data_IF_366468431282
#
_entry.id   IF_366468431282
#
_cell.length_a   1.000
_cell.length_b   1.000
_cell.length_c   1.000
_cell.angle_alpha   90.00
_cell.angle_beta   90.00
_cell.angle_gamma   90.00
#
_symmetry.space_group_name_H-M   'P 1'
#
loop_
_entity.id
_entity.type
_entity.pdbx_description
1 polymer ?
#
# COMPACT_ATOMS: atom_id res chain seq x y z
N UNK A 1 3.30 13.19 19.84
CA UNK A 1 1.99 13.21 19.62
C UNK A 1 2.05 14.04 18.22
N UNK A 2 2.81 14.70 17.76
CA UNK A 2 2.70 15.01 16.48
C UNK A 2 2.75 14.51 15.01
N UNK A 3 3.26 13.96 15.47
CA UNK A 3 3.24 12.40 14.35
C UNK A 3 1.53 11.89 14.21
N UNK A 4 1.37 11.95 15.49
CA UNK A 4 -0.12 11.27 15.47
C UNK A 4 -1.03 12.74 14.70
N UNK A 5 -1.09 14.19 15.04
CA UNK A 5 -1.79 14.79 14.17
C UNK A 5 -1.55 14.69 13.00
N UNK A 6 -0.18 14.53 12.03
CA UNK A 6 0.16 14.53 11.29
C UNK A 6 -0.50 13.54 10.43
N UNK A 7 -0.78 12.07 11.11
CA UNK A 7 -1.24 11.19 10.26
C UNK A 7 -2.80 10.86 10.04
N UNK A 8 -3.48 11.92 11.41
CA UNK A 8 -4.69 12.08 11.64
C UNK A 8 -5.04 12.70 10.34
N UNK A 9 -4.43 13.32 9.53
CA UNK A 9 -5.32 14.21 9.20
C UNK A 9 -5.24 13.47 7.48
N UNK A 10 -4.86 12.23 7.17
CA UNK A 10 -4.67 11.14 6.00
C UNK A 10 -5.04 10.04 6.87
N UNK A 11 -6.55 9.36 7.19
CA UNK A 11 -6.82 7.84 7.99
C UNK A 11 -5.92 7.12 7.39
N UNK A 12 -5.92 7.17 5.69
CA UNK A 12 -5.21 5.88 4.68
C UNK A 12 -3.73 5.48 5.43
N UNK A 13 -3.32 6.49 5.53
CA UNK A 13 -1.77 6.51 5.94
C UNK A 13 -1.31 6.74 7.66
N UNK A 14 -2.59 6.28 8.79
CA UNK A 14 -2.10 6.46 10.09
C UNK A 14 -1.16 5.10 10.04
N UNK A 15 -0.63 5.22 10.94
CA UNK A 15 -0.52 4.34 11.91
C UNK A 15 -1.74 2.90 12.60
N UNK A 16 -1.21 1.63 12.24
CA UNK A 16 -2.07 1.04 12.48
C UNK A 16 -1.94 0.86 14.10
N UNK A 17 -3.28 0.91 14.80
CA UNK A 17 -3.59 0.67 16.47
C UNK A 17 -3.46 -0.74 16.58
N UNK A 18 -3.21 -0.95 18.14
CA UNK A 18 -3.34 -2.33 18.44
C UNK A 18 -4.89 -2.90 18.03
N UNK A 19 -5.53 -2.60 18.21
CA UNK A 19 -6.75 -2.87 17.82
C UNK A 19 -7.12 -3.09 16.74
N UNK A 20 -6.72 -2.20 15.42
CA UNK A 20 -6.69 -2.46 14.21
C UNK A 20 -5.53 -3.69 14.08
N UNK A 21 -4.17 -3.92 14.37
CA UNK A 21 -3.33 -5.28 14.57
C UNK A 21 -4.13 -6.11 14.83
N UNK A 22 -4.82 -6.19 15.71
CA UNK A 22 -5.63 -7.67 15.91
C UNK A 22 -6.51 -7.97 14.94
N UNK A 23 -7.77 -7.27 14.52
CA UNK A 23 -8.21 -7.36 13.06
C UNK A 23 -6.97 -7.73 11.99
N UNK A 24 -6.43 -7.29 11.93
CA UNK A 24 -5.13 -7.23 10.87
C UNK A 24 -5.77 -8.45 9.14
N UNK A 25 -5.96 -9.80 9.94
CA UNK A 25 -5.97 -11.03 8.91
C UNK A 25 -6.95 -10.61 7.86
N UNK A 26 -7.81 -9.76 8.74
CA UNK A 26 -9.33 -9.49 7.70
C UNK A 26 -9.24 -7.91 7.27
N UNK A 27 -7.83 -7.78 6.81
CA UNK A 27 -7.43 -6.43 6.41
C UNK A 27 -6.93 -7.00 5.07
N UNK A 28 -7.12 -6.16 3.84
CA UNK A 28 -6.13 -6.99 3.03
C UNK A 28 -5.05 -6.67 3.04
N UNK A 29 -3.76 -7.63 2.51
CA UNK A 29 -2.29 -7.56 2.56
C UNK A 29 -1.47 -6.12 2.34
N UNK A 30 -2.53 -5.81 0.97
CA UNK A 30 -1.93 -4.58 -0.24
C UNK A 30 -2.48 -3.27 1.48
N UNK A 31 -3.13 -3.78 1.95
CA UNK A 31 -3.81 -2.27 2.55
C UNK A 31 -2.72 -2.18 3.48
N UNK A 32 -2.73 -3.47 4.42
CA UNK A 32 -1.54 -3.63 5.26
C UNK A 32 0.04 -2.72 4.82
N UNK A 33 0.41 -3.35 3.36
CA UNK A 33 1.87 -3.05 3.04
C UNK A 33 1.56 -1.45 3.26
N UNK A 34 0.37 -0.88 2.06
CA UNK A 34 0.21 0.42 2.12
C UNK A 34 0.41 1.47 3.71
N UNK A 35 -0.13 0.63 4.62
CA UNK A 35 -0.28 1.60 5.93
C UNK A 35 1.04 1.62 6.33
N UNK A 36 1.95 0.44 6.34
CA UNK A 36 3.20 0.04 6.48
C UNK A 36 4.01 1.26 6.36
N UNK A 37 4.21 1.44 4.86
CA UNK A 37 4.73 2.35 4.11
C UNK A 37 4.23 4.29 4.67
N UNK A 38 3.23 4.51 5.20
CA UNK A 38 3.07 5.66 5.40
C UNK A 38 2.05 6.36 4.47
N UNK A 39 1.83 5.60 3.33
CA UNK A 39 1.15 5.88 1.66
C UNK A 39 -0.29 6.14 2.12
N UNK A 40 -0.44 7.17 1.29
CA UNK A 40 -2.50 6.99 0.88
C UNK A 40 -2.19 6.23 0.11
N UNK A 41 -3.86 6.04 -0.46
CA UNK A 41 -4.30 5.38 -1.87
C UNK A 41 -3.80 5.94 -3.03
N UNK A 42 -3.47 6.98 -3.44
CA UNK A 42 -3.30 7.98 -4.30
C UNK A 42 -1.86 7.63 -4.78
N UNK A 43 -1.10 8.04 -3.38
CA UNK A 43 0.33 8.21 -3.38
C UNK A 43 0.62 6.47 -3.69
N UNK A 44 0.71 5.46 -3.11
CA UNK A 44 0.92 4.35 -3.20
C UNK A 44 0.44 3.85 -4.55
N UNK A 45 -0.51 3.97 -5.21
CA UNK A 45 -1.07 3.24 -6.78
C UNK A 45 0.17 4.36 -7.60
N UNK A 46 0.46 5.61 -7.90
CA UNK A 46 1.27 6.24 -8.16
C UNK A 46 2.54 5.99 -8.13
N UNK A 47 3.42 5.53 -6.67
CA UNK A 47 5.17 5.26 -6.90
C UNK A 47 4.80 3.90 -7.52
N UNK A 48 4.07 3.23 -7.37
CA UNK A 48 4.41 1.63 -7.81
C UNK A 48 3.42 1.47 -9.15
N UNK A 49 3.08 2.47 -9.88
CA UNK A 49 2.30 2.46 -10.66
C UNK A 49 1.18 1.36 -11.07
N UNK A 50 0.06 1.14 -9.89
CA UNK A 50 -0.76 0.25 -9.96
C UNK A 50 -2.22 1.12 -9.90
N UNK A 51 -3.29 0.90 -11.15
CA UNK A 51 -4.28 1.42 -11.32
C UNK A 51 -5.08 1.78 -9.96
N UNK A 52 -5.15 2.99 -9.56
CA UNK A 52 -5.84 3.76 -8.41
C UNK A 52 -7.32 2.82 -8.10
N UNK A 53 -7.99 2.71 -9.30
CA UNK A 53 -9.42 1.64 -9.16
C UNK A 53 -8.97 0.62 -8.82
N UNK A 54 -7.96 0.08 -9.27
CA UNK A 54 -7.58 -1.52 -8.84
C UNK A 54 -6.83 -1.48 -7.76
N UNK A 55 -6.30 -0.85 -6.98
CA UNK A 55 -6.18 -0.74 -5.75
C UNK A 55 -7.38 -0.44 -4.46
N UNK A 56 -8.29 -0.07 -4.96
CA UNK A 56 -9.04 0.21 -3.99
C UNK A 56 -10.02 -0.74 -4.09
N UNK A 57 -10.43 -1.61 -5.41
CA UNK A 57 -10.91 -2.64 -5.67
C UNK A 57 -10.28 -3.88 -4.93
N UNK A 58 -9.12 -3.56 -4.47
CA UNK A 58 -8.27 -4.88 -3.80
C UNK A 58 -8.61 -4.47 -2.37
N UNK A 59 -8.38 -3.16 -2.20
CA UNK A 59 -8.33 -2.75 -0.47
C UNK A 59 -10.01 -2.98 0.49
N UNK A 60 -10.94 -2.84 -1.14
CA UNK A 60 -12.89 -3.09 -0.45
C UNK A 60 -12.95 -4.89 -0.95
N UNK A 61 -11.60 -5.33 -1.21
CA UNK A 61 -12.32 -6.86 -1.19
C UNK A 61 -13.64 -6.67 -2.37
N UNK A 62 -13.15 -6.10 -3.42
CA UNK A 62 -14.16 -6.51 -4.11
C UNK A 62 -13.69 -7.34 -5.46
N UNK A 63 -12.42 -7.29 -5.51
CA UNK A 63 -11.16 -8.24 -5.98
C UNK A 63 -10.21 -8.83 -5.93
N UNK A 64 -9.45 -9.39 -6.05
CA UNK A 64 -8.19 -9.95 -5.31
C UNK A 64 -7.04 -9.74 -6.28
N UNK A 65 -5.86 -9.70 -5.63
CA UNK A 65 -4.63 -9.64 -6.37
C UNK A 65 -4.71 -10.81 -7.53
N UNK A 66 -4.08 -11.36 -8.18
CA UNK A 66 -4.11 -12.33 -9.52
C UNK A 66 -2.37 -12.43 -8.76
N UNK A 67 -2.23 -13.60 -9.85
CA UNK A 67 -0.54 -14.33 -9.70
C UNK A 67 -0.16 -13.43 -9.09
N UNK A 68 0.10 -12.84 -10.60
CA UNK A 68 1.55 -11.82 -11.03
C UNK A 68 1.16 -10.46 -10.04
N UNK A 69 0.12 -10.15 -9.63
CA UNK A 69 -0.20 -9.06 -8.63
C UNK A 69 0.55 -9.35 -7.57
N UNK A 70 0.38 -10.78 -6.87
CA UNK A 70 0.88 -10.92 -5.55
C UNK A 70 2.22 -11.07 -5.38
N UNK A 71 2.48 -11.19 -6.26
CA UNK A 71 3.90 -11.82 -6.37
C UNK A 71 4.95 -10.12 -6.60
N UNK A 72 4.37 -9.12 -7.29
CA UNK A 72 4.72 -7.47 -6.99
C UNK A 72 4.19 -7.15 -6.29
N UNK A 73 3.59 -7.36 -5.50
CA UNK A 73 3.28 -6.69 -3.90
C UNK A 73 4.11 -7.41 -2.90
N UNK A 74 4.56 -8.99 -3.05
CA UNK A 74 5.71 -9.01 -2.29
C UNK A 74 7.07 -8.24 -2.57
N UNK A 75 7.09 -8.14 -3.91
CA UNK A 75 8.23 -7.74 -3.98
C UNK A 75 8.66 -5.64 -3.20
N UNK A 76 7.23 -5.04 -3.35
CA UNK A 76 7.39 -4.54 -2.88
C UNK A 76 7.59 -4.21 -1.07
N UNK A 77 6.98 -5.49 -1.14
CA UNK A 77 6.86 -5.52 0.68
C UNK A 77 8.37 -6.06 1.16
N UNK A 78 9.19 -6.17 0.66
CA UNK A 78 10.57 -6.77 0.51
C UNK A 78 11.62 -5.72 0.13
N UNK A 79 11.34 -4.99 -0.62
CA UNK A 79 11.81 -3.63 -0.95
C UNK A 79 11.08 -3.21 -1.75
N UNK A 80 10.81 -1.87 -0.83
CA UNK A 80 9.94 -0.38 -1.20
C UNK A 80 10.77 0.25 -2.19
N UNK A 81 11.89 0.70 -2.13
CA UNK A 81 13.02 1.58 -2.27
C UNK A 81 13.35 0.90 -3.46
N UNK A 82 13.56 -0.59 -3.86
CA UNK A 82 14.28 -1.20 -4.64
C UNK A 82 13.48 -1.13 -5.95
N UNK A 83 11.89 -1.87 -5.60
CA UNK A 83 10.84 -1.54 -6.33
C UNK A 83 10.74 -0.14 -7.27
N UNK A 84 10.40 1.06 -6.16
CA UNK A 84 10.09 2.14 -7.09
C UNK A 84 11.62 2.96 -7.56
N UNK A 85 12.60 2.34 -7.47
CA UNK A 85 13.83 2.74 -7.80
C UNK A 85 13.76 1.68 -9.85
N UNK A 86 13.33 0.79 -9.48
CA UNK A 86 13.29 -0.24 -10.49
C UNK A 86 11.79 0.22 -11.64
N UNK A 87 10.59 1.08 -11.21
CA UNK A 87 9.60 1.40 -12.00
C UNK A 87 10.21 2.65 -12.37
N UNK A 88 11.27 3.21 -11.66
CA UNK A 88 11.47 4.99 -11.99
C UNK A 88 12.34 5.01 -13.51
N UNK A 89 13.39 3.55 -13.48
CA UNK A 89 13.99 3.29 -14.32
C UNK A 89 13.29 2.82 -15.76
N UNK A 90 12.43 2.13 -15.28
CA UNK A 90 11.58 1.64 -16.74
C UNK A 90 10.85 2.72 -17.40
N UNK A 91 10.04 3.73 -16.38
CA UNK A 91 9.57 4.72 -17.52
C UNK A 91 10.46 5.37 -18.28
N UNK A 92 11.62 5.23 -18.49
CA UNK A 92 12.17 5.91 -19.30
C UNK A 92 12.63 4.99 -21.03
N UNK A 93 11.98 4.04 -20.87
CA UNK A 93 12.05 3.42 -22.03
C UNK A 93 10.55 3.17 -22.59
#
# INVERSE_FOLDING_TARGET
MGIAAAAAADPDARPMTPEELRKARRVPRVTTLRRALGLTQPEFAARYQIPLGTLRDWEQGRTEPDQPARAYLRVIARDPEGARAALAESGET
#
